data_IF_432993404076
#
_entry.id   IF_432993404076
#
_cell.length_a   1.000
_cell.length_b   1.000
_cell.length_c   1.000
_cell.angle_alpha   90.00
_cell.angle_beta   90.00
_cell.angle_gamma   90.00
#
_symmetry.space_group_name_H-M   'P 1'
#
loop_
_entity.id
_entity.type
_entity.pdbx_description
1 polymer ?
#
# COMPACT_ATOMS: atom_id res chain seq x y z
N UNK A 1 19.57 -13.69 -3.90
CA UNK A 1 19.65 -12.65 -2.15
C UNK A 1 17.98 -13.25 -1.79
N UNK A 2 17.64 -14.32 -0.48
CA UNK A 2 16.41 -13.84 -0.35
C UNK A 2 15.95 -12.73 0.11
N UNK A 3 14.22 -12.35 0.33
CA UNK A 3 14.10 -12.06 1.23
C UNK A 3 12.44 -11.70 1.05
N UNK A 4 11.60 -10.91 2.44
CA UNK A 4 10.22 -11.40 2.48
C UNK A 4 9.43 -9.86 1.58
N UNK A 5 8.42 -10.41 1.09
CA UNK A 5 7.98 -9.31 0.51
C UNK A 5 6.08 -9.59 0.94
N UNK A 6 5.39 -8.32 1.21
CA UNK A 6 3.73 -8.20 1.05
C UNK A 6 3.10 -7.45 0.20
N UNK A 7 2.65 -7.75 -0.42
CA UNK A 7 2.09 -7.75 -1.63
C UNK A 7 0.37 -7.13 -1.51
N UNK A 8 0.09 -7.56 -0.09
CA UNK A 8 -1.72 -7.18 -0.06
C UNK A 8 -1.90 -6.64 1.19
N UNK A 9 -1.86 -5.08 1.21
CA UNK A 9 -2.00 -4.49 2.46
C UNK A 9 -3.14 -3.31 2.35
N UNK A 10 -4.00 -3.04 2.75
CA UNK A 10 -4.23 -1.60 3.05
C UNK A 10 -4.26 -0.33 3.61
N UNK A 11 -4.27 0.49 3.34
CA UNK A 11 -4.15 1.96 3.71
C UNK A 11 -5.09 2.32 4.60
N UNK A 12 -4.87 3.56 5.47
CA UNK A 12 -6.09 3.96 6.82
C UNK A 12 -7.15 4.38 6.20
N UNK A 13 -7.24 4.49 4.73
CA UNK A 13 -8.74 4.91 4.03
C UNK A 13 -9.67 4.13 3.73
N UNK A 14 -8.91 2.67 3.66
CA UNK A 14 -10.09 1.43 3.66
C UNK A 14 -10.82 1.30 4.46
N UNK A 15 -11.97 0.40 4.47
CA UNK A 15 -13.11 0.37 5.68
C UNK A 15 -12.40 -0.77 6.45
N UNK A 16 -12.71 -0.57 7.64
CA UNK A 16 -12.37 -1.03 9.08
C UNK A 16 -10.87 -1.58 9.11
N UNK A 17 -9.66 -0.90 8.74
CA UNK A 17 -8.39 -0.80 8.78
C UNK A 17 -7.93 0.43 9.77
N UNK A 18 -6.93 -0.05 10.41
CA UNK A 18 -6.26 0.86 11.37
C UNK A 18 -6.21 2.28 10.90
N UNK A 19 -6.29 3.65 11.57
CA UNK A 19 -5.72 4.96 11.56
C UNK A 19 -4.43 5.04 10.87
N UNK A 20 -3.91 4.02 12.23
CA UNK A 20 -2.29 4.16 12.05
C UNK A 20 -1.29 3.06 10.68
N UNK A 21 -2.47 3.17 9.47
CA UNK A 21 -1.96 2.34 8.47
C UNK A 21 -1.42 3.43 7.49
N UNK A 22 -0.38 3.55 8.05
CA UNK A 22 0.53 5.03 6.81
C UNK A 22 1.82 4.76 7.00
N UNK A 23 2.34 5.48 6.38
CA UNK A 23 3.83 4.91 5.67
C UNK A 23 4.93 4.70 7.18
N UNK A 24 5.00 5.93 7.49
CA UNK A 24 5.84 6.02 9.11
C UNK A 24 5.64 4.35 9.81
N UNK A 25 4.59 4.23 10.36
CA UNK A 25 4.26 2.94 10.54
C UNK A 25 4.20 1.95 10.47
N UNK A 26 4.06 1.57 8.56
CA UNK A 26 4.13 0.81 8.18
C UNK A 26 5.74 0.22 8.06
N UNK A 27 6.58 1.39 7.63
CA UNK A 27 8.22 1.18 7.53
C UNK A 27 8.53 0.81 8.74
N UNK A 28 8.15 1.19 9.84
CA UNK A 28 8.44 0.47 11.17
C UNK A 28 8.51 -0.88 11.41
N UNK A 29 6.79 -1.39 11.06
CA UNK A 29 6.54 -2.84 11.11
C UNK A 29 7.05 -3.52 10.33
N UNK A 30 7.50 -3.30 8.86
CA UNK A 30 8.66 -4.18 8.45
C UNK A 30 9.32 -4.69 8.61
N UNK A 31 10.26 -3.73 9.23
CA UNK A 31 11.37 -3.45 9.82
C UNK A 31 11.62 -4.81 11.34
N UNK A 32 10.74 -4.49 11.65
CA UNK A 32 10.37 -5.21 13.32
C UNK A 32 10.36 -6.76 12.43
N UNK A 33 9.35 -6.82 11.12
CA UNK A 33 9.00 -8.05 10.88
C UNK A 33 9.71 -8.69 9.71
N UNK A 34 11.12 -7.99 9.32
CA UNK A 34 11.97 -8.13 8.89
C UNK A 34 11.35 -8.45 6.88
N UNK A 35 10.14 -7.77 6.97
CA UNK A 35 10.05 -7.46 5.66
C UNK A 35 10.77 -6.29 4.98
N UNK A 36 11.36 -6.62 3.51
CA UNK A 36 12.30 -5.65 2.52
C UNK A 36 11.33 -4.59 1.35
N UNK A 37 10.10 -5.57 0.90
CA UNK A 37 9.63 -5.18 0.18
C UNK A 37 8.19 -4.59 0.37
N UNK A 38 7.14 -3.87 1.15
CA UNK A 38 5.92 -3.57 1.83
C UNK A 38 5.05 -2.81 0.27
N UNK A 39 4.09 -3.47 0.12
CA UNK A 39 3.18 -3.13 -0.46
C UNK A 39 2.06 -1.73 0.26
N UNK A 40 2.03 -0.59 -0.65
CA UNK A 40 1.35 0.37 -0.40
C UNK A 40 0.05 0.49 -1.10
N UNK A 41 -1.11 -0.32 -0.01
CA UNK A 41 -2.69 -0.60 -0.90
C UNK A 41 -3.63 0.61 -1.20
N UNK A 42 -4.38 0.77 -1.41
CA UNK A 42 -5.07 1.59 -2.15
C UNK A 42 -4.82 2.62 -3.01
N UNK A 43 -3.53 3.10 -3.52
CA UNK A 43 -2.77 4.11 -4.43
C UNK A 43 -3.71 4.72 -4.56
N UNK A 44 -4.80 4.47 -5.05
CA UNK A 44 -5.46 5.26 -6.31
C UNK A 44 -6.70 6.36 -5.08
N UNK A 45 -6.56 6.14 -4.02
CA UNK A 45 -7.46 6.90 -3.10
C UNK A 45 -6.75 8.50 -3.42
N UNK A 46 -7.23 9.15 -3.36
CA UNK A 46 -7.23 10.54 -4.05
C UNK A 46 -5.97 11.11 -3.28
N UNK A 47 -6.49 11.11 -1.36
CA UNK A 47 -6.13 11.97 -0.74
C UNK A 47 -4.52 10.79 -0.09
N UNK A 48 -4.68 9.73 -0.81
CA UNK A 48 -3.64 8.83 -0.26
C UNK A 48 -2.68 9.05 -1.05
N UNK A 49 -2.99 8.99 -2.25
CA UNK A 49 -1.90 9.71 -3.61
C UNK A 49 -1.23 10.55 -3.43
N UNK A 50 -1.72 11.83 -2.70
CA UNK A 50 -1.23 12.96 -2.98
C UNK A 50 -0.03 12.76 -1.10
N UNK A 51 -0.51 11.99 -0.26
CA UNK A 51 0.51 12.10 0.50
C UNK A 51 1.59 11.08 0.12
N UNK A 52 0.91 10.29 -0.77
CA UNK A 52 2.82 9.38 -1.09
C UNK A 52 3.12 10.25 -1.94
N UNK A 53 2.86 11.14 -3.39
CA UNK A 53 3.70 11.88 -3.61
C UNK A 53 4.51 13.06 -2.60
N UNK A 54 3.77 13.44 -1.54
CA UNK A 54 4.80 14.13 -0.74
C UNK A 54 5.47 13.56 -0.22
N UNK A 55 5.73 12.65 0.30
CA UNK A 55 6.24 11.52 1.27
C UNK A 55 7.29 10.47 0.68
N UNK A 56 7.22 10.14 -0.73
CA UNK A 56 8.36 8.86 -1.55
C UNK A 56 8.71 9.75 -2.21
N UNK A 57 9.90 8.66 -2.29
CA UNK A 57 10.55 9.33 -3.68
C UNK A 57 11.11 7.84 -3.99
N UNK A 58 11.26 7.93 -5.10
CA UNK A 58 12.29 7.06 -6.12
C UNK A 58 12.89 5.98 -5.53
N UNK A 59 13.24 4.53 -5.53
CA UNK A 59 14.42 4.08 -5.06
C UNK A 59 15.43 3.14 -5.45
N UNK A 60 14.36 2.19 -6.26
CA UNK A 60 14.41 1.05 -7.89
C UNK A 60 13.45 1.58 -9.02
N UNK A 61 13.67 1.00 -9.55
CA UNK A 61 12.52 0.87 -10.72
C UNK A 61 11.48 0.03 -10.22
N UNK A 62 10.19 1.04 -10.14
CA UNK A 62 8.93 0.29 -9.26
C UNK A 62 9.31 0.30 -8.39
N UNK A 63 9.93 0.78 -7.43
CA UNK A 63 10.06 1.17 -6.04
C UNK A 63 10.56 2.06 -5.36
N UNK A 64 9.87 2.66 -4.27
CA UNK A 64 9.49 3.99 -3.70
C UNK A 64 10.27 3.48 -2.43
N UNK A 65 10.92 4.33 -1.63
CA UNK A 65 11.49 4.66 0.00
C UNK A 65 10.69 6.02 0.39
N UNK A 66 10.45 6.25 1.81
CA UNK A 66 9.93 7.51 2.34
C UNK A 66 11.43 8.07 2.37
N UNK A 67 10.89 9.61 2.24
CA UNK A 67 11.69 10.84 1.71
C UNK A 67 12.81 11.10 3.22
N UNK A 68 14.10 11.12 3.66
CA UNK A 68 14.61 11.69 4.53
C UNK A 68 14.85 9.96 5.59
N UNK A 69 14.44 8.94 5.13
CA UNK A 69 14.49 7.79 6.02
C UNK A 69 16.09 7.11 4.90
N UNK A 70 16.83 6.45 6.27
CA UNK A 70 17.78 5.82 6.07
C UNK A 70 17.87 4.42 5.95
N UNK A 71 16.40 4.25 5.67
CA UNK A 71 15.47 3.03 6.23
C UNK A 71 15.96 2.29 4.35
N UNK A 72 16.02 0.51 4.43
CA UNK A 72 16.35 -0.35 3.48
C UNK A 72 15.27 -0.94 3.30
N UNK A 73 14.07 -0.50 3.75
CA UNK A 73 12.67 -0.87 3.12
C UNK A 73 12.06 -0.28 1.90
N UNK A 74 11.57 -0.73 0.85
CA UNK A 74 11.21 -0.41 -0.44
C UNK A 74 9.54 -0.80 -0.10
N UNK A 75 8.75 0.16 -0.94
CA UNK A 75 7.33 0.08 -1.14
C UNK A 75 7.61 0.23 -2.54
N UNK A 76 6.02 -0.90 -2.82
CA UNK A 76 5.37 -0.63 -4.31
C UNK A 76 3.82 -0.86 -4.18
N UNK A 77 3.62 0.05 -5.20
CA UNK A 77 2.47 0.98 -4.98
C UNK A 77 0.96 -0.34 -6.10
N UNK A 78 0.62 -0.64 -5.03
CA UNK A 78 -1.17 -1.50 -5.09
C UNK A 78 -2.13 -1.10 -4.99
N UNK A 79 -3.11 -1.84 -5.63
CA UNK A 79 -4.67 -1.52 -5.48
C UNK A 79 -5.43 -2.64 -5.67
N UNK A 80 -6.08 -2.31 -4.88
CA UNK A 80 -7.64 -3.93 -4.66
C UNK A 80 -9.01 -3.03 -5.15
N UNK A 81 -9.31 -4.12 -6.13
CA UNK A 81 -10.75 -3.68 -6.76
C UNK A 81 -11.84 -4.59 -6.10
N UNK A 82 -13.16 -3.98 -6.02
CA UNK A 82 -14.20 -4.71 -5.33
C UNK A 82 -14.77 -4.88 -6.81
N UNK A 83 -14.72 -6.42 -7.11
CA UNK A 83 -15.36 -6.63 -8.11
C UNK A 83 -17.46 -6.56 -8.15
N UNK A 84 -17.90 -6.20 -6.80
CA UNK A 84 -19.41 -5.66 -6.62
C UNK A 84 -19.83 -4.82 -7.44
N UNK A 85 -20.91 -4.91 -8.20
CA UNK A 85 -21.39 -3.90 -8.89
C UNK A 85 -23.08 -3.98 -9.38
N UNK A 86 -23.77 -3.30 -9.54
CA UNK A 86 -25.16 -2.97 -9.81
C UNK A 86 -25.29 -3.39 -11.50
N UNK A 87 -26.01 -4.08 -12.40
CA UNK A 87 -26.49 -3.75 -13.60
C UNK A 87 -27.53 -4.24 -13.74
N UNK A 88 -28.44 -3.57 -14.37
CA UNK A 88 -30.20 -3.55 -14.67
C UNK A 88 -30.73 -4.24 -13.63
N UNK A 89 -30.31 -3.49 -12.17
CA UNK A 89 -31.01 -3.53 -11.05
C UNK A 89 -30.96 -4.82 -10.34
N UNK A 90 -29.20 -5.98 -10.75
CA UNK A 90 -29.34 -6.67 -10.16
C UNK A 90 -28.07 -6.74 -9.92
N UNK A 91 -27.31 -6.85 -8.38
CA UNK A 91 -26.06 -6.67 -7.96
C UNK A 91 -25.37 -7.68 -8.67
N UNK A 92 -24.65 -7.88 -8.84
CA UNK A 92 -23.19 -8.50 -8.98
C UNK A 92 -21.69 -8.59 -8.69
N UNK A 93 -21.52 -10.15 -7.94
CA UNK A 93 -20.27 -10.36 -7.52
C UNK A 93 -19.47 -11.05 -8.20
N UNK A 94 -18.82 -10.71 -9.06
CA UNK A 94 -17.36 -11.78 -9.57
C UNK A 94 -16.21 -12.05 -8.00
N UNK A 95 -15.62 -12.95 -7.79
CA UNK A 95 -14.32 -13.42 -7.44
C UNK A 95 -13.17 -13.65 -8.21
N UNK A 96 -12.07 -13.15 -8.19
CA UNK A 96 -11.47 -13.22 -9.31
C UNK A 96 -10.14 -14.81 -8.60
#
# INVERSE_FOLDING_TARGET
MRFIADFHLHSKYSRATSKDMDLENLEKWAKLKGIKVLTIGDFTHPEWFKNLKEKLEPAEPGLFKLKNSGSTIRFILTTEISCIYSKKFKVRKIHI
#
